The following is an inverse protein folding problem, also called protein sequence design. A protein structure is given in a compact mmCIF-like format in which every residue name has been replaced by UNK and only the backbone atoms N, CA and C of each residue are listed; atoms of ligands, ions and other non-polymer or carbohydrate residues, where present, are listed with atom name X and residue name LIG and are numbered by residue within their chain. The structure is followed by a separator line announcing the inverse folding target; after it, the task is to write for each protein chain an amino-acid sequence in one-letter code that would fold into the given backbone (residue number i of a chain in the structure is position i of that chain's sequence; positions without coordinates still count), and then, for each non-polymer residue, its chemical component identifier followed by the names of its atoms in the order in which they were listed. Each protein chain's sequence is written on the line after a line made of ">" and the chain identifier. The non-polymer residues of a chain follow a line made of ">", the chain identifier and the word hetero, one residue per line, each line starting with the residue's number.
data_IF_180524336598
#
_entry.id   IF_180524336598
#
_cell.length_a   1.000
_cell.length_b   1.000
_cell.length_c   1.000
_cell.angle_alpha   90.00
_cell.angle_beta   90.00
_cell.angle_gamma   90.00
#
_symmetry.space_group_name_H-M   'P 1'
#
loop_
_entity.id
_entity.type
_entity.pdbx_description
1 polymer ?
#
# COMPACT_ATOMS: atom_id res chain seq x y z
N UNK A 1 -18.87 11.70 -4.35
CA UNK A 1 -17.94 11.23 -5.07
C UNK A 1 -16.29 11.40 -4.11
N UNK A 2 -15.62 11.60 -3.64
CA UNK A 2 -14.46 11.77 -2.73
C UNK A 2 -14.05 13.22 -3.61
N UNK A 3 -13.72 14.07 -3.47
CA UNK A 3 -12.80 15.26 -4.27
C UNK A 3 -11.19 15.13 -3.44
N UNK A 4 -10.96 14.49 -3.04
CA UNK A 4 -9.61 14.21 -2.55
C UNK A 4 -9.13 13.42 -3.74
N UNK A 5 -7.78 14.00 -4.00
CA UNK A 5 -6.71 13.35 -4.79
C UNK A 5 -7.47 13.67 -6.34
N UNK A 6 -8.27 13.73 -7.05
CA UNK A 6 -8.92 14.37 -8.46
C UNK A 6 -7.57 14.30 -9.10
N UNK A 7 -7.77 13.70 -10.42
CA UNK A 7 -6.41 14.53 -11.25
C UNK A 7 -6.42 16.36 -11.97
N UNK A 8 -5.51 16.47 -11.39
CA UNK A 8 -5.13 18.27 -11.99
C UNK A 8 -5.35 18.05 -13.88
N UNK A 9 -6.06 19.51 -13.85
CA UNK A 9 -6.35 19.71 -15.65
C UNK A 9 -4.83 19.49 -16.40
N UNK A 10 -3.60 19.41 -15.98
CA UNK A 10 -2.34 18.80 -16.55
C UNK A 10 -1.90 17.76 -16.71
N UNK A 11 -3.08 16.69 -16.34
CA UNK A 11 -2.98 14.88 -16.07
C UNK A 11 -2.06 14.83 -17.79
N UNK A 12 -2.32 15.22 -18.83
CA UNK A 12 -1.13 14.87 -19.87
C UNK A 12 0.20 15.50 -19.59
N UNK A 13 0.58 16.67 -19.15
CA UNK A 13 1.65 16.97 -18.87
C UNK A 13 2.48 15.52 -17.85
N UNK A 14 2.18 15.91 -16.81
CA UNK A 14 2.55 14.90 -15.75
C UNK A 14 2.59 13.40 -16.32
N UNK A 15 2.04 12.54 -16.98
CA UNK A 15 1.64 11.68 -17.71
C UNK A 15 3.06 11.33 -18.45
N UNK A 16 3.66 12.45 -19.27
CA UNK A 16 4.61 12.49 -19.61
C UNK A 16 6.13 12.69 -18.95
N UNK A 17 5.65 13.52 -17.72
CA UNK A 17 6.46 13.90 -16.71
C UNK A 17 7.19 12.61 -16.24
N UNK A 18 6.01 11.83 -15.88
CA UNK A 18 6.68 10.39 -15.09
C UNK A 18 7.41 9.69 -15.79
N UNK A 19 6.92 9.59 -17.52
CA UNK A 19 8.06 8.59 -18.35
C UNK A 19 9.34 8.91 -18.08
N UNK A 20 9.48 10.07 -18.07
CA UNK A 20 10.85 10.49 -18.49
C UNK A 20 11.79 10.59 -16.46
N UNK A 21 11.26 10.43 -15.56
CA UNK A 21 11.74 10.47 -13.91
C UNK A 21 12.43 9.08 -14.08
N UNK A 22 14.03 9.50 -13.84
CA UNK A 22 14.97 8.81 -13.99
C UNK A 22 14.74 7.25 -12.74
N UNK A 23 14.25 7.91 -11.35
CA UNK A 23 14.64 7.22 -10.08
C UNK A 23 13.09 6.52 -9.61
N UNK A 24 13.07 5.80 -9.11
CA UNK A 24 11.80 5.80 -8.01
C UNK A 24 11.36 6.76 -6.87
N UNK A 25 12.81 7.46 -6.72
CA UNK A 25 12.33 8.31 -5.98
C UNK A 25 11.85 9.75 -6.21
N UNK A 26 11.95 9.92 -7.66
CA UNK A 26 11.53 10.87 -8.02
C UNK A 26 9.83 10.65 -8.58
N UNK A 27 9.75 9.00 -8.64
CA UNK A 27 8.27 9.07 -9.04
C UNK A 27 7.15 8.96 -7.46
N UNK A 28 7.82 8.80 -6.34
CA UNK A 28 7.29 8.94 -5.01
C UNK A 28 7.21 10.20 -4.32
N UNK A 29 8.41 11.19 -5.03
CA UNK A 29 8.77 12.58 -4.82
C UNK A 29 7.52 13.12 -5.55
N UNK A 30 7.40 13.15 -7.04
CA UNK A 30 6.00 13.82 -7.61
C UNK A 30 4.58 13.55 -6.70
N UNK A 31 4.51 12.04 -6.93
CA UNK A 31 3.65 11.83 -5.89
C UNK A 31 2.93 12.27 -4.88
N UNK A 32 3.91 13.04 -3.75
CA UNK A 32 3.83 13.74 -2.50
C UNK A 32 3.88 15.19 -3.02
N UNK A 33 4.02 15.61 -4.14
CA UNK A 33 4.07 16.97 -4.58
C UNK A 33 2.52 17.25 -5.39
N UNK A 34 1.85 16.16 -5.94
CA UNK A 34 0.44 16.24 -6.35
C UNK A 34 -0.40 15.95 -5.58
N UNK A 35 -0.27 14.93 -4.61
CA UNK A 35 -1.13 14.30 -3.93
C UNK A 35 -0.52 14.18 -2.40
N UNK A 36 -0.46 15.32 -1.80
CA UNK A 36 -0.16 16.00 -0.35
C UNK A 36 -0.91 14.52 0.51
N UNK A 37 0.05 14.31 1.65
CA UNK A 37 -0.85 13.33 2.55
C UNK A 37 -1.55 12.11 2.05
N UNK A 38 -1.64 11.88 0.53
CA UNK A 38 -2.24 10.71 0.08
C UNK A 38 -1.21 9.37 0.41
N UNK A 39 0.22 9.21 0.86
CA UNK A 39 1.32 8.99 1.08
C UNK A 39 0.90 8.78 2.27
N UNK A 40 0.81 8.04 3.39
CA UNK A 40 0.39 7.96 5.23
C UNK A 40 1.64 7.82 6.04
N UNK A 41 2.43 6.53 5.04
CA UNK A 41 3.62 6.05 6.07
C UNK A 41 3.80 4.67 4.80
N UNK A 42 5.00 4.29 6.11
CA UNK A 42 6.08 3.42 5.12
C UNK A 42 6.14 2.44 6.19
N UNK A 43 6.13 0.80 6.00
CA UNK A 43 6.53 -0.06 7.13
C UNK A 43 7.50 -1.20 6.45
N UNK A 44 8.27 -1.86 7.13
CA UNK A 44 9.25 -2.49 6.51
C UNK A 44 8.65 -4.20 6.44
N UNK A 45 8.00 -4.76 6.82
CA UNK A 45 7.45 -6.04 6.29
C UNK A 45 6.14 -6.17 7.64
N UNK A 46 5.06 -7.33 6.64
CA UNK A 46 4.33 -7.74 7.58
C UNK A 46 4.67 -8.65 8.82
N UNK A 47 3.43 -8.75 10.00
CA UNK A 47 3.40 -9.28 10.94
C UNK A 47 3.20 -10.96 10.85
N UNK A 48 4.33 -11.60 11.41
CA UNK A 48 4.49 -13.08 11.07
C UNK A 48 3.18 -13.73 11.13
N UNK A 49 2.30 -13.57 11.93
CA UNK A 49 0.80 -14.10 12.55
C UNK A 49 0.06 -13.99 11.19
N UNK A 50 0.09 -13.34 10.10
CA UNK A 50 -0.53 -13.04 8.56
C UNK A 50 0.30 -13.81 7.72
N UNK A 51 0.64 -14.86 7.76
CA UNK A 51 1.75 -15.20 6.75
C UNK A 51 1.25 -15.15 5.17
N UNK A 52 -0.12 -15.38 4.92
CA UNK A 52 -0.74 -15.09 3.98
C UNK A 52 -0.91 -13.60 3.44
N UNK A 53 -0.49 -12.72 3.95
CA UNK A 53 -0.36 -11.08 3.25
C UNK A 53 0.78 -11.41 3.30
N UNK A 54 1.83 -11.72 3.33
CA UNK A 54 3.32 -11.68 3.37
C UNK A 54 3.62 -12.41 1.92
N UNK A 55 2.69 -13.88 2.04
CA UNK A 55 3.19 -14.65 0.71
C UNK A 55 2.48 -14.04 -0.25
N UNK A 56 1.06 -13.45 -0.41
CA UNK A 56 0.61 -12.95 -1.70
C UNK A 56 1.23 -12.18 -2.13
N UNK A 57 1.78 -10.87 -1.39
CA UNK A 57 2.52 -9.92 -1.60
C UNK A 57 4.21 -10.58 -2.53
N UNK A 58 4.57 -11.43 -1.39
CA UNK A 58 5.53 -12.26 -2.20
C UNK A 58 5.50 -12.89 -3.61
N UNK A 59 4.44 -13.32 -3.88
CA UNK A 59 4.20 -14.27 -4.95
C UNK A 59 3.86 -13.46 -6.15
N UNK A 60 3.44 -11.75 -5.64
CA UNK A 60 3.42 -10.87 -6.91
C UNK A 60 4.42 -10.85 -7.48
N UNK A 61 4.95 -10.65 -6.30
CA UNK A 61 6.65 -9.85 -6.32
C UNK A 61 7.64 -10.73 -7.75
N UNK A 62 6.72 -12.40 -6.70
CA UNK A 62 7.93 -12.80 -7.51
C UNK A 62 7.73 -12.92 -9.76
N UNK A 63 6.03 -12.98 -9.47
CA UNK A 63 5.18 -12.62 -10.76
C UNK A 63 6.24 -11.69 -12.19
N UNK A 64 6.55 -10.57 -10.89
CA UNK A 64 7.04 -9.06 -11.51
C UNK A 64 8.67 -9.33 -11.83
N UNK A 65 9.12 -10.46 -11.20
CA UNK A 65 10.68 -10.72 -11.22
C UNK A 65 11.08 -9.31 -10.75
N UNK A 66 10.51 -8.95 -9.57
CA UNK A 66 10.91 -8.00 -8.87
C UNK A 66 11.31 -8.55 -6.83
N UNK A 67 11.76 -7.85 -6.67
CA UNK A 67 12.00 -8.03 -4.85
C UNK A 67 11.36 -7.13 -4.25
N UNK A 68 10.61 -7.73 -3.31
CA UNK A 68 9.56 -7.01 -2.44
C UNK A 68 10.14 -5.92 -1.39
N UNK A 69 10.04 -4.60 -1.38
CA UNK A 69 10.45 -3.31 -0.91
C UNK A 69 9.89 -3.37 0.49
N UNK A 70 8.56 -2.15 0.49
CA UNK A 70 8.17 -2.41 1.30
C UNK A 70 6.69 -2.08 1.52
N UNK A 71 5.96 -1.69 2.87
CA UNK A 71 4.78 -1.55 2.42
C UNK A 71 4.11 0.04 2.58
N UNK A 72 3.89 0.36 1.74
CA UNK A 72 3.36 1.79 1.91
C UNK A 72 1.91 2.02 2.02
N UNK A 73 1.59 2.77 3.13
CA UNK A 73 0.06 2.84 3.99
C UNK A 73 -0.21 4.43 3.08
N UNK A 74 -1.65 4.32 2.22
CA UNK A 74 -2.18 5.56 2.03
C UNK A 74 -3.28 5.72 2.56
N UNK A 75 -3.71 6.90 1.99
CA UNK A 75 -4.93 7.09 2.89
C UNK A 75 -6.37 5.88 2.25
N UNK A 76 -6.33 6.70 1.06
CA UNK A 76 -7.35 6.19 -0.16
C UNK A 76 -6.76 5.61 -1.14
N UNK A 77 -7.56 4.26 -1.32
CA UNK A 77 -7.30 3.83 -2.90
C UNK A 77 -8.61 3.96 -3.68
N UNK A 78 -8.51 4.80 -4.74
CA UNK A 78 -9.50 5.41 -5.87
C UNK A 78 -9.46 4.57 -7.35
N UNK A 79 -10.53 4.44 -7.29
CA UNK A 79 -10.89 3.09 -8.76
C UNK A 79 -11.72 3.74 -10.22
N UNK A 80 -11.84 5.29 -10.06
CA UNK A 80 -13.08 5.94 -10.89
C UNK A 80 -12.19 6.85 -11.83
N UNK A 81 -12.87 7.01 -12.96
CA UNK A 81 -12.26 7.81 -13.94
C UNK A 81 -11.62 9.02 -13.87
N UNK A 82 -12.06 10.06 -12.61
CA UNK A 82 -11.70 11.22 -12.10
C UNK A 82 -10.28 10.90 -11.30
N UNK A 83 -9.65 9.99 -11.05
CA UNK A 83 -8.21 9.27 -9.92
C UNK A 83 -7.15 8.84 -11.05
N UNK A 84 -7.27 8.68 -12.39
CA UNK A 84 -6.50 8.03 -13.40
C UNK A 84 -4.89 7.84 -12.38
N UNK A 85 -4.22 9.43 -11.85
CA UNK A 85 -3.03 9.04 -11.55
C UNK A 85 -2.94 8.46 -9.98
N UNK A 86 -3.85 8.62 -9.43
CA UNK A 86 -3.74 7.84 -8.21
C UNK A 86 -3.34 6.21 -8.31
N UNK A 87 -4.16 6.01 -9.31
CA UNK A 87 -4.14 4.24 -9.87
C UNK A 87 -2.79 3.78 -10.62
N UNK A 88 -2.35 4.72 -11.34
CA UNK A 88 -0.93 4.99 -11.92
C UNK A 88 0.36 4.84 -10.82
N UNK A 89 -0.05 5.53 -9.82
CA UNK A 89 0.98 5.45 -8.92
C UNK A 89 0.94 4.10 -7.90
N UNK A 90 -0.50 3.46 -8.00
CA UNK A 90 -0.30 2.23 -7.16
C UNK A 90 0.42 1.82 -7.91
N UNK A 91 0.01 1.27 -9.48
CA UNK A 91 0.89 0.55 -10.12
C UNK A 91 2.29 0.49 -10.60
N UNK A 92 2.69 1.43 -10.71
CA UNK A 92 4.13 1.96 -10.57
C UNK A 92 4.99 1.22 -9.38
N UNK A 93 3.98 1.74 -7.99
CA UNK A 93 4.63 1.11 -6.83
C UNK A 93 5.00 -0.50 -6.72
N UNK A 94 3.63 -1.20 -7.28
CA UNK A 94 3.63 -2.36 -7.29
C UNK A 94 4.13 -3.13 -7.92
N UNK A 95 4.09 -2.49 -9.12
CA UNK A 95 5.65 -3.36 -10.37
C UNK A 95 6.88 -2.85 -9.69
N UNK A 96 7.50 -2.00 -8.92
CA UNK A 96 8.39 -1.89 -8.17
C UNK A 96 8.46 -3.02 -7.06
N UNK A 97 7.91 -3.84 -6.34
CA UNK A 97 7.84 -3.96 -5.27
C UNK A 97 7.52 -3.93 -4.45
N UNK A 98 6.63 -2.58 -4.02
CA UNK A 98 6.07 -1.98 -2.74
C UNK A 98 4.81 -2.84 -2.64
N UNK A 99 4.53 -2.58 -1.61
CA UNK A 99 2.90 -3.31 -1.28
C UNK A 99 2.05 -2.30 -1.02
N UNK A 100 1.27 -1.77 -1.75
CA UNK A 100 -0.03 -0.27 -1.63
C UNK A 100 -0.87 -1.08 -0.92
N UNK A 101 -1.29 -0.12 0.42
CA UNK A 101 -2.18 -0.78 1.21
C UNK A 101 -2.87 0.39 1.51
N UNK A 102 -4.27 0.44 2.13
CA UNK A 102 -4.94 1.41 2.80
C UNK A 102 -4.70 1.37 4.42
N UNK A 103 -4.37 3.33 4.91
CA UNK A 103 -4.60 3.14 6.07
C UNK A 103 -5.11 2.27 7.21
N UNK A 104 -6.48 2.49 6.88
CA UNK A 104 -7.69 1.60 7.37
C UNK A 104 -7.92 0.14 7.14
N UNK A 105 -6.78 -0.69 6.58
CA UNK A 105 -6.80 -1.49 6.23
C UNK A 105 -5.72 -2.27 7.65
N UNK A 106 -4.93 -1.65 7.62
CA UNK A 106 -3.67 -2.00 8.33
C UNK A 106 -2.74 -0.69 9.68
N UNK A 107 -2.22 -1.68 10.60
CA UNK A 107 -1.58 -0.56 11.67
C UNK A 107 -0.66 -0.95 12.25
N UNK A 108 0.24 -0.15 12.56
CA UNK A 108 1.87 -0.77 12.80
C UNK A 108 1.57 -1.49 13.47
N UNK A 109 2.69 -2.10 14.07
CA UNK A 109 2.95 -2.75 15.44
C UNK A 109 3.62 -2.25 16.90
N UNK A 110 2.95 -1.59 17.46
CA UNK A 110 3.00 -0.80 18.59
C UNK A 110 4.94 -1.07 19.05
N UNK A 111 5.45 -2.13 18.64
CA UNK A 111 6.91 -2.59 19.38
C UNK A 111 7.34 -2.93 18.35
N UNK A 112 7.26 -3.14 17.08
CA UNK A 112 8.31 -3.61 15.93
C UNK A 112 8.23 -3.33 14.65
N UNK A 113 7.01 -2.15 14.71
CA UNK A 113 6.16 -1.56 13.44
C UNK A 113 6.12 -2.27 12.00
N UNK A 114 5.96 -3.55 12.76
CA UNK A 114 5.31 -4.58 10.96
C UNK A 114 4.07 -4.31 11.42
N UNK A 115 3.29 -4.19 10.23
CA UNK A 115 1.83 -4.30 9.73
C UNK A 115 0.77 -5.47 10.26
N UNK A 116 0.24 -5.27 10.72
CA UNK A 116 -0.74 -5.82 11.66
C UNK A 116 -2.38 -5.14 10.97
N UNK A 117 -2.72 -6.25 10.32
CA UNK A 117 -4.68 -5.95 10.19
C UNK A 117 -5.24 -5.11 10.91
N UNK A 118 -6.06 -3.86 10.80
CA UNK A 118 -6.63 -3.76 11.98
C UNK A 118 -8.06 -4.83 12.39
N UNK A 119 -8.68 -4.45 13.35
CA UNK A 119 -9.34 -5.53 14.28
C UNK A 119 -10.59 -5.70 12.91
N UNK A 120 -11.36 -4.90 12.01
CA UNK A 120 -12.04 -5.04 11.60
C UNK A 120 -11.82 -6.10 10.10
N UNK A 121 -10.88 -5.94 9.62
CA UNK A 121 -10.20 -6.93 8.79
C UNK A 121 -9.69 -8.38 9.51
N UNK A 122 -9.07 -7.70 10.49
CA UNK A 122 -9.05 -9.29 11.38
C UNK A 122 -10.09 -10.39 11.32
N UNK A 123 -11.55 -9.44 11.37
CA UNK A 123 -12.36 -10.01 11.84
C UNK A 123 -13.33 -10.63 10.18
N UNK A 124 -12.68 -10.14 9.24
CA UNK A 124 -13.06 -10.17 7.69
C UNK A 124 -12.40 -11.58 7.88
N UNK A 125 -10.90 -11.74 7.78
CA UNK A 125 -10.11 -13.06 7.45
C UNK A 125 -10.45 -13.91 8.50
N UNK A 126 -11.01 -13.91 9.66
CA UNK A 126 -11.89 -14.90 10.36
C UNK A 126 -13.16 -15.71 9.76
N UNK A 127 -14.11 -14.87 9.41
CA UNK A 127 -15.16 -15.41 9.02
C UNK A 127 -14.58 -15.84 7.63
N UNK A 128 -13.80 -15.37 6.66
CA UNK A 128 -13.50 -16.36 5.61
C UNK A 128 -12.72 -17.75 5.87
N UNK A 129 -12.54 -17.75 7.35
CA UNK A 129 -12.22 -19.29 7.68
C UNK A 129 -10.79 -18.85 7.07
N UNK A 130 -9.74 -17.56 7.03
CA UNK A 130 -8.39 -17.54 6.81
C UNK A 130 -7.71 -17.78 8.22
N UNK A 131 -6.47 -18.52 7.90
CA UNK A 131 -5.82 -18.33 9.18
C UNK A 131 -5.11 -17.28 9.80
N UNK A 132 -5.49 -17.13 11.28
CA UNK A 132 -5.20 -15.62 11.82
C UNK A 132 -5.21 -16.50 13.27
N UNK A 133 -4.07 -15.56 14.22
CA UNK A 133 -4.31 -15.49 15.60
C UNK A 133 -5.83 -16.22 16.21
N UNK A 134 -5.91 -16.50 17.34
CA UNK A 134 -6.81 -17.30 18.10
C UNK A 134 -7.55 -15.63 18.64
N UNK A 135 -6.86 -14.65 19.08
CA UNK A 135 -7.36 -13.66 19.40
C UNK A 135 -6.77 -12.15 18.26
N UNK A 136 -7.22 -11.01 18.48
CA UNK A 136 -6.85 -10.24 17.91
C UNK A 136 -5.66 -9.07 18.70
N UNK A 137 -4.60 -8.98 18.43
CA UNK A 137 -3.63 -7.71 19.24
C UNK A 137 -3.36 -6.45 18.20
N UNK A 138 -3.09 -5.49 18.82
CA UNK A 138 -2.15 -4.63 18.12
C UNK A 138 -0.33 -4.48 18.33
N UNK A 139 -0.42 -5.53 18.62
CA UNK A 139 1.39 -6.56 18.59
C UNK A 139 1.11 -7.97 18.15
N UNK A 140 2.31 -8.05 17.07
CA UNK A 140 3.01 -9.31 16.80
C UNK A 140 2.89 -10.41 17.94
N UNK A 141 2.68 -11.50 17.46
CA UNK A 141 2.85 -12.31 18.67
C UNK A 141 4.01 -12.79 19.49
N UNK A 142 5.10 -12.77 18.78
CA UNK A 142 6.76 -12.52 18.58
C UNK A 142 7.32 -10.91 19.92
N UNK A 143 6.49 -10.52 20.28
CA UNK A 143 6.75 -9.04 20.68
C UNK A 143 6.04 -9.12 21.97
#
# INVERSE_FOLDING_TARGET
>A
MSDKYVDPENFSEIMDQIKTLPTLGDVIKLSFELFPAWIVDYIDDYCPDYPHLKENWQAICTTKSVSPLKIILVDEIIFDDDHKLIKIFCEILTLLGFSVRRSSELMKCTVCDRAIPIFAIYNALKRENITVPAKWSSKCSEC
#
